data_IF_964599991424
#
_entry.id   IF_964599991424
#
_cell.length_a   1.000
_cell.length_b   1.000
_cell.length_c   1.000
_cell.angle_alpha   90.00
_cell.angle_beta   90.00
_cell.angle_gamma   90.00
#
_symmetry.space_group_name_H-M   'P 1'
#
loop_
_entity.id
_entity.type
_entity.pdbx_description
1 polymer ?
#
# COMPACT_ATOMS: atom_id res chain seq x y z
N UNK A 1 0.21 21.72 -10.99
CA UNK A 1 1.07 22.01 -11.31
C UNK A 1 1.67 21.14 -12.34
N UNK A 2 2.64 20.73 -11.90
CA UNK A 2 3.63 19.52 -12.47
C UNK A 2 2.94 18.59 -13.86
N UNK A 3 1.98 18.09 -13.17
CA UNK A 3 0.94 17.09 -14.14
C UNK A 3 0.39 17.96 -15.34
N UNK A 4 0.25 18.82 -14.61
CA UNK A 4 -0.50 19.92 -16.43
C UNK A 4 0.36 20.53 -17.36
N UNK A 5 1.88 20.72 -16.65
CA UNK A 5 2.85 21.39 -17.51
C UNK A 5 3.41 19.96 -18.64
N UNK A 6 3.32 18.75 -17.64
CA UNK A 6 3.55 17.68 -18.39
C UNK A 6 3.04 16.68 -19.35
N UNK A 7 1.33 17.09 -19.20
CA UNK A 7 0.52 17.02 -20.30
C UNK A 7 0.04 17.67 -21.03
N UNK A 8 1.01 19.38 -21.21
CA UNK A 8 0.47 20.43 -22.08
C UNK A 8 -0.57 20.97 -21.65
N UNK A 9 -1.62 20.85 -20.83
CA UNK A 9 -2.95 21.32 -20.20
C UNK A 9 -2.69 22.57 -19.93
N UNK A 10 -1.06 23.24 -19.68
CA UNK A 10 -0.42 24.44 -19.77
C UNK A 10 0.61 24.87 -19.93
N UNK A 11 0.72 26.14 -20.41
CA UNK A 11 2.18 26.34 -20.84
C UNK A 11 3.06 26.74 -19.49
N UNK A 12 4.66 26.87 -19.54
CA UNK A 12 5.60 27.78 -18.59
C UNK A 12 5.06 29.31 -18.08
N UNK A 13 4.29 29.73 -18.86
CA UNK A 13 4.28 31.02 -18.58
C UNK A 13 3.19 31.21 -17.35
N UNK A 14 2.10 30.54 -18.15
CA UNK A 14 0.68 30.41 -17.27
C UNK A 14 1.04 29.57 -15.81
N UNK A 15 1.90 28.69 -15.49
CA UNK A 15 2.27 27.89 -14.46
C UNK A 15 3.16 29.25 -13.35
N UNK A 16 3.83 29.75 -14.15
CA UNK A 16 4.63 30.66 -13.24
C UNK A 16 3.39 31.89 -12.76
N UNK A 17 3.05 32.37 -13.64
CA UNK A 17 1.69 33.31 -12.95
C UNK A 17 0.98 33.00 -12.00
N UNK A 18 0.60 31.37 -12.05
CA UNK A 18 -0.40 30.71 -11.25
C UNK A 18 -0.02 30.32 -9.65
N UNK A 19 1.42 29.93 -9.81
CA UNK A 19 2.22 29.80 -8.54
C UNK A 19 2.68 30.86 -7.80
N UNK A 20 2.73 31.80 -8.55
CA UNK A 20 2.97 33.42 -7.92
C UNK A 20 1.50 33.91 -7.17
N UNK A 21 0.84 33.26 -7.32
CA UNK A 21 -0.74 34.31 -7.36
C UNK A 21 -1.01 33.08 -5.88
N UNK A 22 -0.59 31.73 -6.17
CA UNK A 22 -1.13 30.24 -5.53
C UNK A 22 -0.35 31.05 -4.32
N UNK A 23 0.91 31.48 -4.38
CA UNK A 23 2.13 31.50 -2.72
C UNK A 23 1.89 32.24 -2.18
N UNK A 24 1.33 33.73 -2.92
CA UNK A 24 0.80 34.89 -2.47
C UNK A 24 -0.29 34.19 -1.45
N UNK A 25 -1.53 33.63 -1.91
CA UNK A 25 -2.98 33.23 -1.76
C UNK A 25 -2.46 32.47 -0.12
N UNK A 26 -1.87 31.51 -0.29
CA UNK A 26 -1.15 30.65 0.85
C UNK A 26 -0.40 31.41 2.23
N UNK A 27 0.59 32.26 1.42
CA UNK A 27 0.81 32.93 2.59
C UNK A 27 0.18 33.86 3.25
N UNK A 28 -0.91 34.71 2.93
CA UNK A 28 -1.97 35.61 3.70
C UNK A 28 -3.02 34.53 4.21
N UNK A 29 -2.79 33.32 4.66
CA UNK A 29 -4.09 32.76 4.48
C UNK A 29 -5.39 32.60 4.07
N UNK A 30 -5.26 32.94 2.89
CA UNK A 30 -6.16 32.74 1.87
C UNK A 30 -6.51 31.64 0.97
N UNK A 31 -7.36 31.05 0.65
CA UNK A 31 -7.63 29.78 -0.59
C UNK A 31 -6.65 30.23 -1.13
N UNK A 32 -5.69 28.98 -1.62
CA UNK A 32 -4.47 28.37 -2.11
C UNK A 32 -4.95 27.00 -2.73
N UNK A 33 -5.68 27.01 -3.74
CA UNK A 33 -6.21 25.71 -4.81
C UNK A 33 -4.78 24.22 -4.84
N UNK A 34 -4.30 25.04 -5.36
CA UNK A 34 -2.52 24.34 -5.49
C UNK A 34 -1.74 23.94 -4.43
N UNK A 35 -2.28 24.61 -3.34
CA UNK A 35 -1.22 23.85 -2.02
C UNK A 35 -2.14 23.23 -1.57
N UNK A 36 -3.81 23.04 -1.63
CA UNK A 36 -4.91 22.37 -1.14
C UNK A 36 -5.46 21.45 -1.24
N UNK A 37 -5.19 21.09 -2.61
CA UNK A 37 -6.30 20.16 -3.44
C UNK A 37 -5.22 18.96 -4.26
N UNK A 38 -5.40 17.75 -4.64
CA UNK A 38 -4.87 17.13 -5.43
C UNK A 38 -4.95 17.65 -7.06
N UNK A 39 -3.76 17.69 -8.00
CA UNK A 39 -3.89 17.97 -9.23
C UNK A 39 -4.07 17.29 -10.34
N UNK A 40 -3.88 15.77 -10.07
CA UNK A 40 -4.44 15.08 -10.79
C UNK A 40 -5.35 14.62 -10.00
N UNK A 41 -6.46 13.52 -11.40
CA UNK A 41 -7.48 12.57 -11.04
C UNK A 41 -6.67 11.27 -10.41
N UNK A 42 -7.48 10.84 -9.01
CA UNK A 42 -6.85 9.65 -8.87
C UNK A 42 -7.53 8.89 -9.36
N UNK A 43 -6.58 7.78 -9.77
CA UNK A 43 -6.82 7.03 -10.79
C UNK A 43 -7.89 5.63 -9.73
N UNK A 44 -9.23 5.33 -10.53
CA UNK A 44 -10.51 5.04 -9.11
C UNK A 44 -10.27 3.15 -9.69
N UNK A 45 -8.99 2.78 -10.47
CA UNK A 45 -8.37 1.12 -10.73
C UNK A 45 -7.53 0.77 -11.22
N UNK A 46 -7.17 -0.24 -11.69
CA UNK A 46 -5.86 -0.84 -12.12
C UNK A 46 -4.68 -0.46 -11.36
N UNK A 47 -4.50 0.12 -10.13
CA UNK A 47 -3.26 0.48 -9.20
C UNK A 47 -3.37 -1.12 -8.33
N UNK A 48 -4.35 -2.04 -8.63
CA UNK A 48 -3.91 -3.40 -7.09
C UNK A 48 -2.82 -3.72 -8.27
N UNK A 49 -1.66 -4.46 -7.04
CA UNK A 49 -0.96 -5.26 -7.39
C UNK A 49 -1.45 -6.54 -7.72
N UNK A 50 -1.53 -7.22 -8.28
CA UNK A 50 -1.90 -8.32 -9.32
C UNK A 50 -1.21 -9.48 -9.13
N UNK A 51 -0.25 -9.62 -8.77
CA UNK A 51 0.98 -9.86 -8.10
C UNK A 51 0.74 -11.16 -7.31
N UNK A 52 1.40 -12.32 -6.74
CA UNK A 52 0.65 -13.47 -5.97
C UNK A 52 1.06 -13.02 -4.32
N UNK A 53 0.17 -13.04 -3.73
CA UNK A 53 0.36 -13.13 -2.11
C UNK A 53 1.10 -13.39 -1.80
N UNK A 54 2.08 -12.82 -1.12
CA UNK A 54 3.40 -13.06 -0.33
C UNK A 54 3.06 -14.09 0.96
N UNK A 55 1.54 -13.39 1.66
CA UNK A 55 1.32 -14.14 2.41
C UNK A 55 0.48 -15.70 2.40
N UNK A 56 -0.34 -15.82 1.31
CA UNK A 56 -0.66 -17.12 0.64
C UNK A 56 0.91 -17.96 0.88
N UNK A 57 1.51 -17.62 0.60
CA UNK A 57 2.95 -18.59 0.24
C UNK A 57 3.06 -18.96 1.61
N UNK A 58 3.79 -17.95 2.54
CA UNK A 58 4.26 -18.54 3.78
C UNK A 58 3.04 -19.03 4.55
N UNK A 59 1.74 -18.72 4.75
CA UNK A 59 0.49 -19.73 4.95
C UNK A 59 0.69 -21.05 4.91
N UNK A 60 0.92 -21.44 3.26
CA UNK A 60 1.33 -22.68 2.94
C UNK A 60 2.59 -23.57 3.81
N UNK A 61 3.94 -22.25 3.98
CA UNK A 61 4.96 -23.27 3.80
C UNK A 61 4.87 -23.39 5.20
N UNK A 62 4.36 -22.27 6.58
CA UNK A 62 4.33 -22.59 8.01
C UNK A 62 3.28 -24.20 8.05
N UNK A 63 2.03 -23.88 7.25
CA UNK A 63 1.34 -24.98 8.12
C UNK A 63 1.88 -26.39 7.18
N UNK A 64 2.88 -26.18 6.07
CA UNK A 64 3.47 -27.22 6.18
C UNK A 64 4.32 -27.88 6.86
N UNK A 65 5.03 -26.93 7.42
CA UNK A 65 6.21 -27.43 8.50
C UNK A 65 5.48 -27.82 9.89
N UNK A 66 4.08 -27.05 10.41
CA UNK A 66 3.37 -27.71 11.58
C UNK A 66 2.72 -29.12 11.37
N UNK A 67 2.24 -29.81 9.99
CA UNK A 67 2.46 -31.01 9.49
C UNK A 67 3.27 -32.01 9.61
N UNK A 68 4.30 -31.34 9.14
CA UNK A 68 6.05 -32.35 9.46
C UNK A 68 5.96 -32.29 10.80
N UNK A 69 6.19 -31.59 11.65
CA UNK A 69 6.21 -31.70 13.25
C UNK A 69 5.67 -32.33 13.82
N UNK A 70 4.54 -32.47 13.33
CA UNK A 70 3.31 -33.06 14.48
C UNK A 70 2.91 -34.70 13.45
N UNK A 71 4.02 -35.18 12.18
CA UNK A 71 3.96 -36.12 11.55
C UNK A 71 5.72 -36.93 12.37
N UNK A 72 6.27 -36.11 12.47
CA UNK A 72 7.71 -36.35 13.43
C UNK A 72 7.47 -36.82 15.18
N UNK A 73 6.14 -36.63 15.69
CA UNK A 73 6.36 -36.39 17.10
C UNK A 73 5.47 -38.05 17.32
N UNK A 74 5.70 -39.17 17.18
CA UNK A 74 5.24 -40.58 17.94
C UNK A 74 4.94 -40.41 19.58
N UNK A 75 3.56 -40.09 19.49
CA UNK A 75 3.24 -39.91 20.73
C UNK A 75 3.38 -41.28 21.25
N UNK A 76 3.94 -41.92 22.06
CA UNK A 76 4.01 -43.18 22.59
C UNK A 76 2.78 -43.22 23.78
N UNK A 77 1.64 -44.18 23.23
CA UNK A 77 0.78 -43.92 24.56
C UNK A 77 1.79 -45.48 25.49
N UNK A 78 1.63 -44.90 26.66
CA UNK A 78 2.05 -45.55 27.72
C UNK A 78 0.53 -45.84 28.83
N UNK A 79 -0.47 -46.53 28.18
CA UNK A 79 -1.46 -47.13 28.92
C UNK A 79 -0.74 -48.17 29.40
N UNK A 80 -0.95 -48.52 30.78
CA UNK A 80 -0.87 -50.02 31.61
C UNK A 80 -1.21 -49.51 33.01
N UNK A 81 -2.57 -49.99 33.24
CA UNK A 81 -3.30 -50.07 34.39
C UNK A 81 -2.47 -51.12 35.35
N UNK A 82 -2.54 -50.71 36.63
CA UNK A 82 -1.90 -51.73 37.83
C UNK A 82 -2.88 -52.71 37.65
N UNK A 83 -2.37 -53.97 38.39
CA UNK A 83 -2.16 -54.34 40.00
C UNK A 83 -1.30 -55.24 40.47
N UNK A 84 -0.75 -54.68 41.84
CA UNK A 84 -0.41 -56.25 42.36
C UNK A 84 0.67 -55.18 44.29
#
# INVERSE_FOLDING_TARGET
>A
MVHELATGKRDVAGARHTSEQNTVAYTLGREAPYAERLLFDMPEGGTEDLDESAIGEAITEEFAGKVKDTLGHPEEPTDRCSPG
#
